data_IF_287864701478
#
_entry.id   IF_287864701478
#
_cell.length_a   1.000
_cell.length_b   1.000
_cell.length_c   1.000
_cell.angle_alpha   90.00
_cell.angle_beta   90.00
_cell.angle_gamma   90.00
#
_symmetry.space_group_name_H-M   'P 1'
#
loop_
_entity.id
_entity.type
_entity.pdbx_description
1 polymer ?
#
# COMPACT_ATOMS: atom_id res chain seq x y z
N UNK A 1 34.85 -0.55 -10.08
CA UNK A 1 36.10 -1.43 -9.86
C UNK A 1 36.40 -2.04 -10.78
N UNK A 2 37.30 -2.51 -11.52
CA UNK A 2 37.48 -3.32 -12.57
C UNK A 2 37.57 -4.51 -12.65
N UNK A 3 37.28 -5.25 -13.33
CA UNK A 3 36.25 -6.92 -12.63
C UNK A 3 35.67 -7.60 -13.94
N UNK A 4 36.18 -9.15 -14.28
CA UNK A 4 35.57 -9.90 -15.29
C UNK A 4 34.51 -10.10 -15.03
N UNK A 5 34.04 -10.63 -16.37
CA UNK A 5 32.28 -10.86 -15.88
C UNK A 5 31.90 -12.02 -15.80
N UNK A 6 33.06 -13.00 -15.59
CA UNK A 6 32.15 -14.34 -14.88
C UNK A 6 31.98 -13.91 -13.16
N UNK A 7 33.12 -12.87 -12.76
CA UNK A 7 33.01 -12.39 -11.24
C UNK A 7 31.75 -11.27 -10.63
N UNK A 8 30.58 -11.38 -11.71
CA UNK A 8 29.81 -10.87 -11.64
C UNK A 8 28.54 -11.51 -10.96
N UNK A 9 28.67 -13.24 -11.99
CA UNK A 9 27.70 -13.70 -11.09
C UNK A 9 27.46 -14.39 -9.74
N UNK A 10 26.49 -14.15 -9.03
CA UNK A 10 25.53 -13.87 -8.25
C UNK A 10 26.69 -13.50 -6.58
N UNK A 11 27.23 -12.30 -7.64
CA UNK A 11 28.11 -11.13 -7.01
C UNK A 11 26.90 -10.38 -6.18
N UNK A 12 27.36 -10.08 -4.62
CA UNK A 12 27.13 -9.07 -3.53
C UNK A 12 27.87 -7.94 -3.59
N UNK A 13 27.47 -6.69 -3.75
CA UNK A 13 27.85 -5.64 -3.98
C UNK A 13 27.02 -4.75 -2.71
N UNK A 14 28.54 -4.19 -2.31
CA UNK A 14 27.55 -3.78 -0.78
C UNK A 14 27.98 -1.99 -0.93
N UNK A 15 26.85 -1.32 -0.41
CA UNK A 15 27.14 0.17 -0.41
C UNK A 15 27.22 1.04 0.93
N UNK A 16 27.16 2.22 0.89
CA UNK A 16 27.27 2.33 2.83
C UNK A 16 25.60 2.69 3.00
N UNK A 17 25.60 2.99 4.46
CA UNK A 17 24.31 2.91 4.37
C UNK A 17 23.47 1.93 4.14
N UNK A 18 23.75 -0.05 4.16
CA UNK A 18 23.01 -0.80 4.34
C UNK A 18 22.92 -1.19 2.51
N UNK A 19 22.91 -0.21 1.95
CA UNK A 19 22.48 -0.15 0.26
C UNK A 19 23.31 -1.23 -0.55
N UNK A 20 22.61 -2.24 -1.14
CA UNK A 20 23.45 -3.50 -1.57
C UNK A 20 22.74 -3.57 -2.83
N UNK A 21 23.52 -4.63 -3.61
CA UNK A 21 22.95 -5.17 -4.89
C UNK A 21 23.14 -6.47 -5.38
N UNK A 22 22.55 -7.54 -5.31
CA UNK A 22 22.89 -8.77 -5.24
C UNK A 22 22.49 -9.01 -6.76
N UNK A 23 23.44 -9.65 -7.62
CA UNK A 23 23.62 -9.57 -8.71
C UNK A 23 22.95 -11.21 -9.29
N UNK A 24 22.30 -11.54 -10.22
CA UNK A 24 22.28 -13.24 -10.06
C UNK A 24 23.09 -13.84 -11.23
N UNK A 25 22.87 -15.46 -10.79
CA UNK A 25 24.08 -16.00 -11.86
C UNK A 25 23.66 -15.97 -13.30
N UNK A 26 22.69 -15.88 -13.54
CA UNK A 26 21.48 -15.55 -15.26
C UNK A 26 21.38 -14.21 -15.32
N UNK A 27 22.12 -13.72 -16.29
CA UNK A 27 21.82 -12.38 -16.73
C UNK A 27 22.49 -12.23 -18.20
N UNK A 28 21.90 -11.23 -19.18
CA UNK A 28 22.25 -11.01 -20.47
C UNK A 28 23.37 -10.14 -20.14
N UNK A 29 24.16 -9.70 -20.95
CA UNK A 29 25.23 -8.49 -21.36
C UNK A 29 25.53 -8.41 -22.69
N UNK A 30 24.93 -7.07 -23.29
CA UNK A 30 25.45 -7.14 -24.68
C UNK A 30 27.35 -6.96 -24.57
N UNK A 31 27.66 -7.50 -24.45
CA UNK A 31 29.13 -7.01 -24.63
C UNK A 31 30.17 -8.16 -25.34
N UNK A 32 31.29 -7.63 -26.27
CA UNK A 32 32.09 -8.72 -26.58
C UNK A 32 32.81 -9.53 -25.47
N UNK A 33 32.81 -11.00 -25.41
CA UNK A 33 32.48 -11.82 -24.38
C UNK A 33 34.43 -11.82 -22.98
N UNK A 34 35.48 -10.90 -23.81
CA UNK A 34 37.00 -10.93 -23.12
C UNK A 34 37.37 -9.86 -22.35
N UNK A 35 36.18 -8.83 -22.44
CA UNK A 35 36.54 -7.43 -21.81
C UNK A 35 36.43 -7.29 -20.66
N UNK A 36 37.67 -6.77 -19.69
CA UNK A 36 37.25 -6.25 -18.48
C UNK A 36 36.41 -4.59 -18.27
N UNK A 37 35.71 -5.24 -17.38
CA UNK A 37 34.33 -4.03 -17.23
C UNK A 37 34.63 -3.43 -16.26
N UNK A 38 34.01 -2.48 -16.10
CA UNK A 38 34.32 -1.03 -14.47
C UNK A 38 32.46 -1.39 -14.12
N UNK A 39 32.95 -1.76 -12.69
CA UNK A 39 31.48 -2.04 -12.03
C UNK A 39 31.43 -0.58 -11.11
N UNK A 40 30.29 0.77 -11.95
CA UNK A 40 30.59 1.76 -10.65
C UNK A 40 29.05 1.65 -9.82
N UNK A 41 29.13 1.89 -8.86
CA UNK A 41 27.99 1.94 -7.36
C UNK A 41 28.16 3.26 -7.05
N UNK A 42 27.03 3.76 -6.84
CA UNK A 42 26.64 5.24 -6.11
C UNK A 42 25.98 5.33 -5.32
N UNK A 43 25.77 5.61 -4.19
CA UNK A 43 24.52 6.45 -3.65
C UNK A 43 24.43 7.51 -3.24
N UNK A 44 23.47 8.25 -3.60
CA UNK A 44 23.50 9.48 -3.50
C UNK A 44 21.84 10.04 -2.08
N UNK A 45 22.22 11.32 -1.48
CA UNK A 45 21.08 11.82 -1.01
C UNK A 45 20.03 11.49 -1.28
N UNK A 46 18.59 12.52 -0.83
CA UNK A 46 16.89 12.36 -1.07
C UNK A 46 17.18 12.10 -2.42
N UNK A 47 16.41 10.76 -2.46
CA UNK A 47 15.65 10.50 -4.41
C UNK A 47 14.74 11.93 -4.75
N UNK A 48 14.91 13.31 -4.17
CA UNK A 48 14.00 13.98 -5.31
C UNK A 48 14.60 14.35 -6.27
N UNK A 49 13.76 13.91 -7.16
CA UNK A 49 13.88 14.49 -9.25
C UNK A 49 12.58 14.32 -9.24
N UNK A 50 12.14 15.46 -9.84
CA UNK A 50 10.99 15.99 -10.36
C UNK A 50 9.56 16.90 -9.01
N UNK A 51 8.74 16.48 -9.73
CA UNK A 51 7.69 16.92 -8.56
C UNK A 51 7.06 15.25 -7.62
N UNK A 52 7.77 14.19 -8.13
CA UNK A 52 7.50 13.56 -7.08
C UNK A 52 7.39 13.30 -5.82
N UNK A 53 6.65 13.08 -4.67
CA UNK A 53 7.00 13.19 -3.65
C UNK A 53 7.48 12.14 -2.62
N UNK A 54 7.07 11.00 -3.43
CA UNK A 54 7.22 9.56 -2.42
C UNK A 54 8.44 9.36 -2.36
N UNK A 55 9.59 9.63 -2.95
CA UNK A 55 10.87 9.13 -2.86
C UNK A 55 11.36 9.68 -1.97
N UNK A 56 11.27 11.03 -1.09
CA UNK A 56 11.96 12.28 -0.47
C UNK A 56 12.35 11.85 0.60
N UNK A 57 12.09 10.31 1.53
CA UNK A 57 12.22 9.50 2.50
C UNK A 57 12.93 8.20 2.16
N UNK A 58 13.96 8.26 0.86
CA UNK A 58 14.71 7.61 0.35
C UNK A 58 16.10 7.93 -0.49
N UNK A 59 17.20 7.30 0.13
CA UNK A 59 18.35 7.34 -0.89
C UNK A 59 18.24 6.67 -2.20
N UNK A 60 19.05 7.40 -3.01
CA UNK A 60 19.29 6.49 -4.49
C UNK A 60 20.33 6.03 -4.64
N UNK A 61 20.13 5.04 -5.33
CA UNK A 61 21.11 3.85 -5.72
C UNK A 61 21.33 3.65 -6.38
N UNK A 62 22.22 3.31 -7.74
CA UNK A 62 22.65 2.90 -9.02
C UNK A 62 23.85 2.39 -8.88
N UNK A 63 23.71 1.46 -10.10
CA UNK A 63 24.68 0.30 -10.19
C UNK A 63 24.53 0.48 -11.76
N UNK A 64 25.62 0.56 -12.63
CA UNK A 64 26.13 0.84 -13.75
C UNK A 64 27.68 0.21 -14.16
N UNK A 65 26.89 -0.46 -15.32
CA UNK A 65 28.39 -1.62 -15.75
C UNK A 65 28.41 -0.99 -17.23
N UNK A 66 30.42 -0.63 -17.22
CA UNK A 66 30.60 0.04 -17.86
C UNK A 66 31.57 -0.43 -18.88
N UNK A 67 32.09 -0.72 -20.53
CA UNK A 67 32.94 -0.96 -21.01
C UNK A 67 34.28 -0.16 -20.82
N UNK A 68 35.16 -1.07 -21.64
CA UNK A 68 36.59 -0.50 -21.55
C UNK A 68 36.75 0.72 -22.67
N UNK A 69 35.70 1.38 -23.41
CA UNK A 69 35.66 2.53 -23.83
C UNK A 69 35.14 3.48 -22.98
N UNK A 70 34.21 3.31 -21.95
CA UNK A 70 33.80 4.30 -21.20
C UNK A 70 31.99 4.18 -21.19
N UNK A 71 31.69 3.81 -22.15
CA UNK A 71 30.05 3.33 -22.27
C UNK A 71 29.38 2.06 -21.40
N UNK A 72 28.06 2.87 -21.10
CA UNK A 72 27.54 2.13 -20.27
C UNK A 72 27.40 0.63 -21.06
N UNK A 73 26.69 -0.52 -20.27
CA UNK A 73 26.97 -1.58 -20.97
C UNK A 73 25.10 -2.07 -20.52
N UNK A 74 24.30 -2.33 -21.53
CA UNK A 74 23.24 -2.85 -21.42
C UNK A 74 23.24 -4.30 -20.20
N UNK A 75 22.39 -4.56 -19.31
CA UNK A 75 21.88 -5.15 -18.49
C UNK A 75 20.61 -5.60 -18.59
N UNK A 76 20.02 -7.24 -18.43
CA UNK A 76 18.93 -8.07 -18.40
C UNK A 76 19.11 -8.93 -17.56
N UNK A 77 18.25 -8.99 -16.29
CA UNK A 77 18.08 -10.28 -16.23
C UNK A 77 16.51 -10.82 -16.09
N UNK A 78 16.96 -12.25 -15.75
CA UNK A 78 15.39 -12.66 -16.23
C UNK A 78 14.47 -12.65 -15.05
N UNK A 79 13.12 -12.98 -15.34
CA UNK A 79 12.04 -12.32 -14.26
C UNK A 79 12.28 -13.61 -13.17
N UNK A 80 12.42 -14.71 -13.33
CA UNK A 80 12.44 -15.82 -12.13
C UNK A 80 13.64 -15.76 -11.11
N UNK A 81 14.57 -14.82 -11.97
CA UNK A 81 15.96 -14.38 -11.22
C UNK A 81 16.21 -13.39 -11.31
N UNK A 82 15.93 -11.95 -10.77
CA UNK A 82 16.23 -10.63 -10.75
C UNK A 82 17.21 -10.21 -10.01
N UNK A 83 17.55 -9.04 -10.64
CA UNK A 83 18.40 -8.07 -9.12
C UNK A 83 18.20 -8.12 -7.96
N UNK A 84 18.47 -8.30 -7.03
CA UNK A 84 17.67 -8.24 -5.82
C UNK A 84 18.51 -6.43 -5.06
N UNK A 85 18.02 -5.83 -4.70
CA UNK A 85 18.63 -4.71 -4.20
C UNK A 85 17.93 -4.14 -2.78
N UNK A 86 18.75 -3.74 -1.72
CA UNK A 86 18.27 -2.84 -1.10
C UNK A 86 18.66 -1.37 -0.57
N UNK A 87 17.51 -0.67 -1.09
CA UNK A 87 17.49 0.71 -0.81
C UNK A 87 16.97 1.28 0.29
N UNK A 88 18.25 2.02 0.99
CA UNK A 88 17.83 2.41 2.68
C UNK A 88 17.28 3.84 2.52
N UNK A 89 16.69 3.77 3.63
CA UNK A 89 15.43 5.04 3.63
C UNK A 89 16.56 6.12 4.45
N UNK A 90 16.37 7.45 4.45
CA UNK A 90 17.10 8.44 5.22
C UNK A 90 16.61 8.47 6.48
N UNK A 91 18.11 8.06 7.23
CA UNK A 91 18.38 8.27 8.91
C UNK A 91 17.80 8.67 9.46
N UNK A 92 17.56 9.43 9.23
CA UNK A 92 16.13 10.88 9.26
C UNK A 92 14.81 10.77 9.84
N UNK A 93 14.80 9.62 8.77
CA UNK A 93 13.16 9.57 8.59
C UNK A 93 12.24 8.80 10.33
N UNK A 94 11.51 10.12 10.88
CA UNK A 94 10.85 10.05 11.46
C UNK A 94 9.84 8.96 11.22
N UNK A 95 9.58 7.52 12.16
CA UNK A 95 8.90 6.45 11.97
C UNK A 95 7.54 6.95 12.99
N UNK A 96 6.40 6.38 12.28
CA UNK A 96 4.90 6.37 12.93
C UNK A 96 5.10 5.19 13.95
N UNK A 97 4.84 6.12 15.21
CA UNK A 97 4.14 4.55 16.40
C UNK A 97 3.62 4.14 15.92
N UNK A 98 2.94 2.66 16.48
CA UNK A 98 2.45 2.03 15.98
C UNK A 98 0.73 2.91 16.66
N UNK A 99 -0.45 2.66 16.28
CA UNK A 99 -1.66 2.60 16.99
C UNK A 99 -2.35 1.63 17.53
N UNK A 100 -2.70 2.17 19.22
CA UNK A 100 -3.80 1.21 19.96
C UNK A 100 -4.92 0.90 19.76
N UNK A 101 -5.34 -0.30 19.19
CA UNK A 101 -6.92 -0.43 18.65
C UNK A 101 -7.32 -1.37 19.74
N UNK A 102 -8.68 -0.01 20.22
CA UNK A 102 -9.40 -0.27 21.85
C UNK A 102 -10.86 -1.14 21.17
N UNK A 103 -10.33 -2.65 21.27
CA UNK A 103 -11.47 -3.77 21.00
C UNK A 103 -11.71 -4.23 22.04
N UNK A 104 -11.28 -3.97 22.97
CA UNK A 104 -12.05 -4.50 24.13
C UNK A 104 -13.12 -3.69 24.44
N UNK A 105 -12.87 -1.92 24.92
CA UNK A 105 -13.94 -1.38 25.12
C UNK A 105 -15.09 -1.12 25.13
N UNK A 106 -15.97 -1.68 23.81
CA UNK A 106 -16.95 -1.58 23.64
C UNK A 106 -18.00 -2.30 23.64
N UNK A 107 -18.84 -1.59 24.97
CA UNK A 107 -19.78 -2.24 25.46
C UNK A 107 -20.94 -2.87 24.56
N UNK A 108 -20.99 -4.01 24.74
CA UNK A 108 -21.64 -5.62 24.43
C UNK A 108 -23.11 -5.67 23.61
N UNK A 109 -22.79 -4.62 22.80
CA UNK A 109 -24.53 -4.27 22.56
C UNK A 109 -24.33 -3.93 20.73
N UNK A 110 -22.95 -3.91 20.20
CA UNK A 110 -22.71 -3.77 19.00
C UNK A 110 -21.31 -5.14 18.81
N UNK A 111 -21.22 -6.07 19.14
CA UNK A 111 -20.33 -7.26 19.55
C UNK A 111 -20.52 -8.06 18.87
N UNK A 112 -21.91 -8.00 17.66
CA UNK A 112 -21.67 -9.08 16.20
C UNK A 112 -20.55 -8.76 15.22
N UNK A 113 -19.76 -7.80 15.17
CA UNK A 113 -19.25 -7.54 14.05
C UNK A 113 -18.19 -8.64 13.91
N UNK A 114 -17.86 -9.68 12.71
CA UNK A 114 -17.32 -11.02 12.56
C UNK A 114 -15.34 -10.63 12.29
N UNK A 115 -15.34 -8.88 12.25
CA UNK A 115 -13.84 -8.57 11.82
C UNK A 115 -14.14 -7.08 12.62
N UNK A 116 -12.91 -6.84 12.97
CA UNK A 116 -12.19 -5.27 13.33
C UNK A 116 -12.07 -4.60 11.86
N UNK A 117 -12.51 -4.21 10.89
CA UNK A 117 -12.42 -3.42 9.55
C UNK A 117 -11.84 -2.20 9.57
N UNK A 118 -10.86 -1.68 9.09
CA UNK A 118 -9.78 -0.56 8.63
C UNK A 118 -10.06 -0.31 7.09
N UNK A 119 -9.83 1.05 7.07
CA UNK A 119 -9.85 1.58 5.54
C UNK A 119 -8.49 2.27 5.65
N UNK A 120 -7.71 2.26 4.28
CA UNK A 120 -6.57 3.02 3.93
C UNK A 120 -6.81 3.16 2.61
N UNK A 121 -6.33 4.66 2.30
CA UNK A 121 -6.28 5.25 0.76
C UNK A 121 -4.87 4.78 0.39
N UNK A 122 -4.67 4.06 -0.60
CA UNK A 122 -3.57 3.96 -1.49
C UNK A 122 -3.47 4.24 -2.75
N UNK A 123 -4.96 5.74 -3.14
CA UNK A 123 -4.39 6.38 -4.54
C UNK A 123 -2.70 6.76 -4.55
N UNK A 124 -2.19 6.69 -5.62
CA UNK A 124 -0.92 6.96 -5.94
C UNK A 124 -0.71 6.90 -7.57
N UNK A 125 0.59 8.13 -7.80
CA UNK A 125 0.49 8.27 -9.24
C UNK A 125 1.58 6.66 -9.39
N UNK A 126 2.24 6.03 -9.08
CA UNK A 126 3.26 5.17 -9.43
C UNK A 126 2.42 4.03 -8.45
N UNK A 127 2.69 2.58 -8.57
CA UNK A 127 2.72 1.61 -7.96
C UNK A 127 3.22 1.30 -6.43
N UNK A 128 2.42 1.03 -5.40
CA UNK A 128 3.08 1.09 -4.19
C UNK A 128 2.85 -0.11 -3.41
N UNK A 129 3.64 -0.75 -3.02
CA UNK A 129 2.94 -1.74 -1.85
C UNK A 129 2.56 -1.34 -0.64
N UNK A 130 2.04 -2.22 -0.20
CA UNK A 130 1.56 -1.90 1.21
C UNK A 130 1.57 -2.96 2.02
N UNK A 131 2.05 -2.31 3.69
CA UNK A 131 2.92 -3.03 4.86
C UNK A 131 1.95 -2.91 6.05
N UNK A 132 1.83 -4.03 6.51
CA UNK A 132 0.98 -4.40 7.69
C UNK A 132 1.87 -4.88 8.74
N UNK A 133 2.25 -4.05 10.41
CA UNK A 133 2.12 -4.82 11.06
C UNK A 133 1.82 -4.73 12.38
N UNK A 134 1.17 -5.78 12.75
CA UNK A 134 0.68 -6.14 14.19
C UNK A 134 1.24 -6.04 15.30
N UNK A 135 1.40 -5.67 16.36
CA UNK A 135 1.73 -5.98 17.60
C UNK A 135 0.29 -6.26 18.25
N UNK A 136 0.95 -7.77 18.79
CA UNK A 136 0.28 -8.79 19.98
C UNK A 136 0.54 -7.80 21.16
N UNK A 137 -0.01 -7.90 22.13
CA UNK A 137 0.28 -7.46 23.89
C UNK A 137 0.26 -9.22 23.90
N UNK A 138 -0.27 -10.26 23.46
CA UNK A 138 0.07 -11.61 24.13
C UNK A 138 0.49 -12.39 22.89
N UNK A 139 1.90 -13.05 23.40
CA UNK A 139 2.08 -14.06 22.19
C UNK A 139 1.42 -15.28 21.54
N UNK A 140 0.30 -15.88 22.64
CA UNK A 140 -0.45 -16.70 22.38
C UNK A 140 -1.77 -16.57 21.27
N UNK A 141 -2.04 -14.73 21.44
CA UNK A 141 -2.95 -14.95 20.04
C UNK A 141 -2.67 -14.80 18.85
N UNK A 142 -3.63 -15.67 18.17
CA UNK A 142 -3.87 -15.82 16.69
C UNK A 142 -4.69 -14.97 15.95
N UNK A 143 -4.43 -14.50 15.04
CA UNK A 143 -5.25 -13.40 14.19
C UNK A 143 -5.84 -14.05 12.67
N UNK A 144 -7.02 -14.02 11.95
CA UNK A 144 -7.56 -13.99 10.58
C UNK A 144 -7.67 -12.75 10.07
N UNK A 145 -6.14 -12.44 8.99
CA UNK A 145 -6.83 -11.37 8.11
C UNK A 145 -7.20 -11.65 6.95
N UNK A 146 -8.07 -10.49 6.81
CA UNK A 146 -8.71 -10.42 5.39
C UNK A 146 -8.48 -9.10 5.08
N UNK A 147 -8.38 -8.78 3.35
CA UNK A 147 -8.58 -7.88 2.47
C UNK A 147 -9.22 -7.68 1.04
N UNK A 148 -9.74 -6.82 1.06
CA UNK A 148 -10.41 -6.69 -0.56
C UNK A 148 -10.11 -5.06 -0.67
N UNK A 149 -10.17 -4.79 -2.04
CA UNK A 149 -9.66 -3.43 -2.91
C UNK A 149 -11.22 -2.79 -3.18
N UNK A 150 -11.17 -1.57 -3.09
CA UNK A 150 -12.19 -0.40 -3.03
C UNK A 150 -13.72 -1.24 -2.59
N UNK A 151 -14.15 -1.89 -1.99
CA UNK A 151 -15.07 -2.64 -1.37
C UNK A 151 -14.29 -3.40 0.12
N UNK A 152 -16.08 -3.65 0.61
CA UNK A 152 -15.55 -4.19 2.48
C UNK A 152 -15.22 -5.57 1.86
N UNK A 153 -14.78 -6.70 2.57
CA UNK A 153 -14.17 -7.98 2.26
C UNK A 153 -14.94 -8.57 3.46
N UNK A 154 -15.86 -9.62 2.91
CA UNK A 154 -16.94 -10.33 3.06
C UNK A 154 -16.03 -11.74 3.51
N UNK A 155 -16.55 -11.97 4.39
CA UNK A 155 -15.97 -13.69 4.63
C UNK A 155 -17.26 -14.86 4.71
N UNK A 156 -17.17 -15.11 2.88
CA UNK A 156 -18.50 -16.14 3.27
C UNK A 156 -17.88 -17.36 2.34
N UNK A 157 -18.59 -18.43 1.84
CA UNK A 157 -18.38 -19.56 1.08
C UNK A 157 -17.57 -19.10 -0.28
N UNK A 158 -17.46 -18.12 -0.45
CA UNK A 158 -17.14 -17.64 -1.71
C UNK A 158 -16.01 -17.12 -1.69
N UNK A 159 -14.76 -17.39 -2.39
CA UNK A 159 -13.43 -17.07 -2.39
C UNK A 159 -13.53 -15.38 -3.60
N UNK A 160 -14.25 -15.22 -4.25
CA UNK A 160 -14.89 -13.98 -5.07
C UNK A 160 -15.01 -12.34 -4.29
N UNK A 161 -15.17 -12.97 -2.68
CA UNK A 161 -15.49 -11.54 -1.78
C UNK A 161 -14.52 -11.10 -1.24
N UNK A 162 -13.39 -11.76 -1.47
CA UNK A 162 -11.65 -11.15 -0.85
C UNK A 162 -10.83 -11.60 -2.02
N UNK A 163 -9.81 -10.05 -1.55
CA UNK A 163 -8.70 -10.43 -2.80
C UNK A 163 -7.37 -11.01 -2.00
N UNK A 164 -7.37 -11.27 -0.53
CA UNK A 164 -6.54 -12.05 0.32
C UNK A 164 -6.81 -12.56 1.31
N UNK A 165 -6.18 -13.16 2.12
CA UNK A 165 -6.03 -13.26 3.57
C UNK A 165 -4.60 -14.39 3.79
N UNK A 166 -4.68 -14.02 4.65
CA UNK A 166 -3.44 -14.61 5.83
C UNK A 166 -4.16 -15.06 7.71
N UNK A 167 -3.97 -15.83 7.86
CA UNK A 167 -3.92 -16.29 9.48
C UNK A 167 -1.81 -16.11 10.04
N UNK A 168 -2.20 -15.06 11.06
CA UNK A 168 -1.23 -15.31 11.93
C UNK A 168 -1.04 -15.97 13.01
N UNK A 169 -0.45 -17.20 13.11
CA UNK A 169 -0.28 -17.89 14.25
C UNK A 169 0.84 -17.45 15.22
N UNK A 170 0.90 -17.89 16.29
CA UNK A 170 2.22 -17.44 17.41
C UNK A 170 2.80 -17.88 16.79
N UNK A 171 3.37 -19.03 15.90
CA UNK A 171 4.96 -19.82 15.09
C UNK A 171 5.68 -18.40 14.06
N UNK A 172 4.14 -17.53 13.61
CA UNK A 172 4.92 -16.57 12.87
C UNK A 172 5.40 -15.20 13.25
N UNK A 173 5.19 -14.89 14.95
CA UNK A 173 5.41 -13.86 15.49
C UNK A 173 6.91 -13.86 15.27
N UNK A 174 7.58 -12.39 14.90
CA UNK A 174 8.82 -11.99 14.68
C UNK A 174 9.53 -11.77 16.29
N UNK A 175 10.89 -11.57 16.27
CA UNK A 175 11.30 -11.44 17.69
C UNK A 175 11.08 -10.39 18.49
N UNK A 176 10.31 -9.23 17.25
CA UNK A 176 10.18 -8.18 17.72
C UNK A 176 8.74 -8.08 18.27
N UNK A 177 7.97 -9.19 18.52
CA UNK A 177 6.35 -9.49 18.86
C UNK A 177 5.34 -8.87 17.66
N UNK A 178 6.21 -8.84 16.13
CA UNK A 178 5.26 -8.41 15.37
C UNK A 178 4.88 -9.44 14.26
N UNK A 179 3.46 -9.38 14.00
CA UNK A 179 3.12 -9.76 12.86
C UNK A 179 2.91 -9.07 11.60
N UNK A 180 3.43 -9.80 10.62
CA UNK A 180 3.92 -8.93 9.77
C UNK A 180 3.30 -9.78 7.73
N UNK A 181 3.17 -8.78 7.50
CA UNK A 181 2.01 -9.53 6.04
C UNK A 181 2.07 -7.91 4.94
N UNK A 182 2.29 -8.34 3.74
CA UNK A 182 2.77 -7.25 2.75
C UNK A 182 1.76 -7.85 1.44
N UNK A 183 1.34 -6.08 0.43
CA UNK A 183 0.71 -6.91 -0.69
C UNK A 183 1.47 -5.99 -1.49
N UNK A 184 1.90 -6.77 -2.36
CA UNK A 184 2.96 -6.26 -3.81
C UNK A 184 2.42 -4.92 -4.56
N UNK A 185 3.78 -3.78 -5.22
CA UNK A 185 3.25 -3.22 -6.10
C UNK A 185 2.65 -3.42 -7.05
N UNK A 186 2.57 -4.53 -7.42
CA UNK A 186 1.79 -5.16 -8.50
C UNK A 186 -0.08 -5.08 -8.86
N UNK A 187 -0.42 -5.46 -7.04
CA UNK A 187 -1.54 -5.55 -7.25
C UNK A 187 -2.74 -4.31 -6.63
N UNK A 188 -1.71 -3.17 -6.54
CA UNK A 188 -2.31 -1.97 -6.09
C UNK A 188 -2.82 -0.47 -7.28
N UNK A 189 -1.94 -0.75 -8.53
CA UNK A 189 -2.19 0.17 -9.64
C UNK A 189 -3.49 0.89 -10.12
N UNK A 190 -4.23 -0.19 -9.98
CA UNK A 190 -5.73 0.23 -10.46
C UNK A 190 -7.00 0.47 -8.90
N UNK A 191 -6.53 0.49 -7.98
CA UNK A 191 -6.73 0.28 -6.96
C UNK A 191 -7.05 2.11 -5.99
N UNK A 192 -7.97 2.40 -5.42
CA UNK A 192 -7.93 3.59 -4.94
C UNK A 192 -7.74 2.83 -3.05
N UNK A 193 -8.50 2.58 -3.02
CA UNK A 193 -8.82 1.74 -1.36
C UNK A 193 -8.51 0.55 -1.15
N UNK A 194 -8.21 -0.03 0.04
CA UNK A 194 -7.92 -1.24 0.52
C UNK A 194 -8.53 -1.14 2.03
N UNK A 195 -9.49 -1.82 2.09
CA UNK A 195 -10.43 -2.26 3.11
C UNK A 195 -10.02 -3.91 3.85
N UNK A 196 -9.47 -4.10 4.86
CA UNK A 196 -9.28 -5.15 5.56
C UNK A 196 -9.72 -5.38 7.10
N UNK A 197 -9.82 -6.45 7.31
CA UNK A 197 -10.24 -7.20 8.15
C UNK A 197 -9.67 -7.82 9.11
N UNK A 198 -9.90 -7.63 10.29
CA UNK A 198 -8.60 -8.85 11.69
C UNK A 198 -9.65 -9.07 12.41
N UNK A 199 -9.58 -10.29 12.45
CA UNK A 199 -10.67 -11.15 13.94
C UNK A 199 -9.38 -12.19 14.70
N UNK A 200 -9.50 -11.79 15.66
CA UNK A 200 -9.13 -13.16 16.59
C UNK A 200 -9.22 -14.28 16.91
N UNK A 201 -8.69 -15.24 16.71
CA UNK A 201 -9.02 -16.52 16.39
C UNK A 201 -9.25 -17.30 18.00
N UNK A 202 -10.10 -18.11 18.38
CA UNK A 202 -10.48 -19.16 19.25
C UNK A 202 -9.76 -20.33 19.41
N UNK A 203 -8.78 -20.74 20.55
CA UNK A 203 -8.47 -22.00 21.07
C UNK A 203 -8.77 -22.95 20.28
N UNK A 204 -9.74 -23.52 19.52
CA UNK A 204 -10.45 -24.57 18.63
C UNK A 204 -9.73 -23.89 17.43
N UNK A 205 -9.54 -23.28 17.09
CA UNK A 205 -9.54 -22.25 15.71
C UNK A 205 -7.90 -22.33 15.64
N UNK A 206 -7.02 -21.98 16.94
CA UNK A 206 -6.02 -21.89 16.82
C UNK A 206 -5.63 -23.54 16.80
N UNK A 207 -5.98 -24.36 17.46
CA UNK A 207 -5.61 -25.80 16.96
C UNK A 207 -5.54 -26.27 15.50
N UNK A 208 -6.62 -25.98 14.62
CA UNK A 208 -7.06 -26.54 13.67
C UNK A 208 -6.04 -25.94 13.04
N UNK A 209 -6.05 -24.37 13.00
CA UNK A 209 -5.38 -23.82 11.91
C UNK A 209 -4.11 -23.40 11.87
N UNK A 210 -3.32 -23.33 13.00
CA UNK A 210 -2.07 -23.69 13.36
C UNK A 210 -1.27 -24.64 13.67
N UNK A 211 -1.43 -25.31 14.43
CA UNK A 211 -1.01 -26.79 14.46
C UNK A 211 -0.95 -28.03 14.23
N UNK A 212 -1.61 -27.95 13.64
CA UNK A 212 -2.48 -29.36 12.72
C UNK A 212 -1.39 -29.10 11.23
N UNK A 213 -0.08 -28.98 11.15
CA UNK A 213 0.25 -28.93 10.29
C UNK A 213 0.59 -29.63 8.75
N UNK A 214 0.22 -30.70 8.94
CA UNK A 214 -0.08 -31.92 8.11
C UNK A 214 -1.13 -31.76 7.35
N UNK A 215 -1.95 -30.97 7.23
CA UNK A 215 -3.09 -30.44 6.08
C UNK A 215 -2.79 -28.95 7.04
N UNK A 216 -2.08 -28.20 5.93
CA UNK A 216 -2.33 -26.87 5.11
C UNK A 216 -3.50 -26.61 4.14
N UNK A 217 -4.92 -27.01 4.69
CA UNK A 217 -5.73 -26.49 4.03
C UNK A 217 -5.68 -25.55 3.48
N UNK A 218 -5.25 -25.19 2.26
CA UNK A 218 -5.94 -24.24 1.57
C UNK A 218 -6.79 -23.26 1.56
N UNK A 219 -8.01 -23.78 2.30
CA UNK A 219 -8.81 -23.20 2.21
C UNK A 219 -9.36 -22.04 3.39
N UNK A 220 -9.44 -20.86 2.66
CA UNK A 220 -10.06 -19.95 3.79
C UNK A 220 -10.81 -20.27 4.86
N UNK A 221 -10.60 -20.13 5.80
CA UNK A 221 -11.25 -20.37 6.71
C UNK A 221 -12.87 -19.34 7.26
N UNK A 222 -13.80 -20.66 7.03
CA UNK A 222 -15.11 -20.27 6.49
C UNK A 222 -15.64 -20.16 7.99
N UNK A 223 -16.28 -18.80 8.39
CA UNK A 223 -16.66 -18.84 10.23
C UNK A 223 -17.49 -17.60 10.04
N UNK A 224 -18.69 -18.07 10.72
CA UNK A 224 -19.70 -16.34 10.58
C UNK A 224 -19.99 -16.21 12.01
N UNK A 225 -19.20 -17.03 12.97
CA UNK A 225 -19.31 -16.60 14.30
C UNK A 225 -18.46 -15.24 15.08
N UNK A 226 -18.94 -14.40 14.98
CA UNK A 226 -18.07 -13.53 15.43
C UNK A 226 -17.73 -13.35 16.83
N UNK A 227 -16.62 -12.80 16.96
CA UNK A 227 -15.66 -13.70 17.96
C UNK A 227 -15.41 -11.96 18.49
N UNK A 228 -15.16 -11.87 20.19
CA UNK A 228 -14.71 -10.52 20.92
C UNK A 228 -13.17 -10.98 21.29
N UNK A 229 -12.62 -10.01 21.08
CA UNK A 229 -11.25 -9.71 20.95
C UNK A 229 -11.21 -9.94 22.39
N UNK A 230 -10.14 -10.80 23.12
CA UNK A 230 -9.59 -11.19 24.45
C UNK A 230 -8.97 -9.72 24.79
N UNK A 231 -7.69 -9.27 24.11
CA UNK A 231 -6.99 -8.23 24.35
C UNK A 231 -6.80 -6.78 23.05
N UNK A 232 -6.29 -5.65 22.93
CA UNK A 232 -6.44 -4.81 22.38
C UNK A 232 -5.07 -5.53 21.68
N UNK A 233 -4.81 -4.63 20.41
CA UNK A 233 -3.73 -4.92 19.48
C UNK A 233 -3.21 -3.37 19.24
N UNK A 234 -1.74 -3.37 18.76
CA UNK A 234 -1.55 -2.08 18.15
C UNK A 234 -1.00 -2.10 16.90
N UNK A 235 -1.64 -1.56 15.37
CA UNK A 235 -1.39 -1.62 14.30
C UNK A 235 -0.61 -0.26 13.42
N UNK A 236 0.13 -0.86 12.63
CA UNK A 236 1.32 0.29 11.47
C UNK A 236 1.10 -0.44 10.69
N UNK A 237 0.31 0.63 9.50
CA UNK A 237 0.77 0.18 8.27
C UNK A 237 1.30 1.75 7.48
N UNK A 238 2.26 0.90 6.26
CA UNK A 238 3.31 1.91 5.91
C UNK A 238 3.08 1.38 4.39
N UNK A 239 3.57 2.24 3.19
CA UNK A 239 3.55 2.14 1.82
C UNK A 239 4.82 2.00 1.85
N UNK A 240 5.86 1.31 0.29
CA UNK A 240 7.12 1.71 -0.05
C UNK A 240 6.82 1.30 -1.75
N UNK A 241 7.88 2.11 -2.31
CA UNK A 241 7.39 1.87 -3.93
C UNK A 241 9.19 1.26 -4.01
N UNK A 242 9.17 1.19 -5.86
CA UNK A 242 10.45 0.75 -6.36
C UNK A 242 10.85 1.48 -7.71
N UNK A 243 11.25 2.44 -7.59
CA UNK A 243 11.34 3.26 -8.72
C UNK A 243 12.67 3.58 -9.32
N UNK A 244 12.53 3.81 -10.78
CA UNK A 244 13.73 3.59 -11.38
C UNK A 244 13.75 5.44 -12.10
N UNK A 245 14.81 6.21 -12.57
CA UNK A 245 14.75 6.91 -13.54
C UNK A 245 15.12 7.33 -14.71
N UNK A 246 13.74 7.15 -15.20
CA UNK A 246 14.37 7.29 -17.43
C UNK A 246 15.72 8.28 -17.61
N UNK A 247 15.68 8.02 -18.91
CA UNK A 247 16.75 8.76 -19.35
C UNK A 247 15.96 10.35 -19.80
N UNK A 248 14.30 10.40 -19.93
CA UNK A 248 14.01 12.15 -19.58
C UNK A 248 14.01 12.22 -18.41
N UNK A 249 14.56 11.43 -17.17
CA UNK A 249 14.04 12.31 -15.83
C UNK A 249 12.40 12.13 -15.16
N UNK A 250 12.46 10.91 -15.47
CA UNK A 250 11.12 10.66 -14.67
C UNK A 250 11.20 9.46 -13.93
N UNK A 251 10.35 9.61 -12.60
CA UNK A 251 10.48 8.12 -12.24
C UNK A 251 9.12 7.12 -12.81
N UNK A 252 9.58 6.29 -12.97
CA UNK A 252 9.24 5.06 -13.34
C UNK A 252 8.93 3.53 -12.86
N UNK A 253 8.34 2.72 -12.95
CA UNK A 253 8.45 1.50 -12.14
C UNK A 253 7.95 0.41 -12.94
N UNK A 254 8.31 0.14 -13.93
CA UNK A 254 8.19 -1.15 -15.30
C UNK A 254 9.09 -1.88 -14.56
N UNK A 255 9.25 -2.99 -14.73
CA UNK A 255 10.14 -4.52 -14.19
C UNK A 255 10.35 -3.85 -12.69
N UNK A 256 9.97 -3.44 -12.06
CA UNK A 256 10.64 -3.20 -10.45
C UNK A 256 9.00 -3.91 -9.77
N UNK A 257 9.35 -4.74 -8.78
CA UNK A 257 8.27 -5.09 -7.83
C UNK A 257 9.31 -5.09 -6.14
N UNK A 258 8.62 -4.61 -5.68
CA UNK A 258 8.75 -4.35 -4.02
C UNK A 258 8.84 -6.47 -3.77
N UNK A 259 9.76 -5.85 -2.35
CA UNK A 259 10.58 -7.44 -2.39
C UNK A 259 9.69 -7.75 -0.75
N UNK A 260 10.21 -8.83 -0.20
CA UNK A 260 9.15 -9.46 1.14
C UNK A 260 10.13 -8.89 2.30
N UNK A 261 11.32 -8.71 1.83
CA UNK A 261 12.52 -7.99 3.11
C UNK A 261 12.46 -6.61 3.68
N UNK A 262 11.49 -5.73 2.51
CA UNK A 262 11.36 -4.71 3.08
C UNK A 262 11.10 -4.63 4.31
N UNK A 263 11.61 -3.18 5.28
CA UNK A 263 11.09 -2.97 6.52
C UNK A 263 10.83 -1.32 6.99
N UNK A 264 10.87 -1.15 7.38
CA UNK A 264 10.84 -0.03 8.14
C UNK A 264 11.87 1.31 7.87
N UNK A 265 13.27 0.71 7.70
CA UNK A 265 14.76 1.21 7.41
C UNK A 265 15.03 1.16 6.06
N UNK A 266 14.22 -0.13 5.45
CA UNK A 266 15.67 0.04 4.02
C UNK A 266 14.02 -0.83 2.97
N UNK A 267 14.12 -0.85 1.74
CA UNK A 267 12.99 -1.37 0.94
C UNK A 267 13.70 -2.30 0.01
N UNK A 268 13.51 -3.18 0.06
CA UNK A 268 14.26 -4.77 -0.51
C UNK A 268 12.81 -4.33 -2.57
N UNK A 269 13.54 -3.84 -3.33
CA UNK A 269 13.12 -4.15 -5.07
C UNK A 269 14.28 -4.74 -5.57
N UNK A 270 13.21 -5.86 -6.32
CA UNK A 270 13.44 -6.79 -7.91
C UNK A 270 13.57 -6.00 -9.04
N UNK A 271 14.60 -6.26 -9.89
CA UNK A 271 14.32 -5.92 -11.11
C UNK A 271 14.92 -6.68 -11.67
N UNK A 272 14.56 -6.09 -13.39
CA UNK A 272 15.08 -7.40 -14.38
C UNK A 272 16.07 -5.83 -15.34
N UNK A 273 16.11 -5.08 -14.54
CA UNK A 273 17.41 -4.12 -15.48
C UNK A 273 18.25 -3.37 -14.49
N UNK A 274 19.03 -2.64 -15.11
CA UNK A 274 20.34 -1.74 -13.98
C UNK A 274 20.45 -0.16 -14.85
N UNK A 275 19.94 0.54 -13.91
CA UNK A 275 19.49 1.82 -14.11
C UNK A 275 20.31 2.72 -12.84
N UNK A 276 19.15 3.93 -12.53
CA UNK A 276 19.69 4.39 -10.98
C UNK A 276 18.09 4.03 -10.45
N UNK A 277 18.27 3.93 -9.12
CA UNK A 277 16.99 3.89 -8.61
C UNK A 277 16.73 4.26 -7.48
N UNK A 278 15.37 4.40 -6.71
CA UNK A 278 15.47 4.93 -5.38
C UNK A 278 13.76 4.14 -4.80
N UNK A 279 13.44 3.98 -3.71
CA UNK A 279 12.84 3.51 -2.83
C UNK A 279 11.64 4.96 -3.03
N UNK A 280 9.85 3.97 -3.01
CA UNK A 280 9.43 5.13 -2.33
C UNK A 280 9.11 4.93 -0.87
N UNK A 281 8.50 5.61 0.20
CA UNK A 281 8.07 5.48 1.26
C UNK A 281 7.13 6.31 1.90
N UNK A 282 5.82 5.86 1.72
CA UNK A 282 4.95 6.97 2.26
C UNK A 282 4.16 6.21 3.63
N UNK A 283 4.17 7.54 5.35
CA UNK A 283 3.31 6.58 6.29
C UNK A 283 1.65 6.98 5.92
N UNK A 284 1.29 6.31 6.25
CA UNK A 284 -0.17 6.38 5.88
C UNK A 284 -0.78 6.80 7.79
N UNK A 285 -1.91 7.62 7.22
CA UNK A 285 -2.42 7.93 8.84
C UNK A 285 -2.80 6.85 9.70
N UNK A 286 -3.20 6.87 10.74
CA UNK A 286 -3.91 6.08 11.02
C UNK A 286 -5.33 5.43 10.87
N UNK A 287 -5.44 4.28 10.30
CA UNK A 287 -6.83 3.89 9.89
C UNK A 287 -7.85 4.19 10.53
N UNK A 288 -9.08 5.13 9.80
CA UNK A 288 -10.06 5.41 10.20
C UNK A 288 -10.95 3.95 11.51
N UNK A 289 -10.72 3.97 12.28
CA UNK A 289 -11.89 2.95 13.47
C UNK A 289 -13.45 3.07 12.65
N UNK A 290 -13.91 1.88 11.90
CA UNK A 290 -15.03 1.88 11.28
C UNK A 290 -16.19 1.47 12.57
N UNK A 291 -16.29 0.15 13.44
CA UNK A 291 -16.46 -0.36 14.50
C UNK A 291 -16.53 0.79 15.68
N UNK A 292 -15.64 1.90 15.69
CA UNK A 292 -16.14 3.32 16.65
C UNK A 292 -17.40 3.87 15.72
N UNK A 293 -16.88 3.96 14.55
CA UNK A 293 -18.04 4.94 13.79
C UNK A 293 -19.69 4.27 13.78
N UNK A 294 -19.45 2.86 13.67
CA UNK A 294 -20.95 2.32 13.12
C UNK A 294 -21.31 2.22 14.78
N UNK A 295 -20.86 1.66 15.51
CA UNK A 295 -21.08 1.77 17.24
C UNK A 295 -21.51 3.28 17.75
N UNK A 296 -21.38 4.63 17.50
CA UNK A 296 -21.88 5.66 17.08
C UNK A 296 -22.39 6.51 16.17
N UNK A 297 -22.94 5.27 15.39
CA UNK A 297 -23.56 6.06 13.65
C UNK A 297 -24.97 5.37 14.56
N UNK A 298 -25.36 4.98 15.35
CA UNK A 298 -26.89 5.18 16.05
C UNK A 298 -27.58 6.27 16.45
N UNK A 299 -28.41 6.50 15.61
CA UNK A 299 -29.53 7.53 15.76
C UNK A 299 -29.59 7.98 16.70
N UNK A 300 -30.13 7.04 17.60
CA UNK A 300 -30.60 7.64 19.35
C UNK A 300 -29.50 8.22 20.31
N UNK A 301 -28.19 7.80 19.63
CA UNK A 301 -27.08 7.98 20.44
C UNK A 301 -26.40 9.53 19.72
N UNK A 302 -26.53 10.04 18.40
CA UNK A 302 -25.93 11.30 18.06
C UNK A 302 -27.44 11.95 17.44
N UNK A 303 -28.23 11.68 18.46
CA UNK A 303 -29.08 12.69 17.34
C UNK A 303 -29.03 14.16 17.36
N UNK A 304 -28.30 14.51 17.59
CA UNK A 304 -28.31 16.37 17.43
C UNK A 304 -27.26 16.65 16.03
N UNK A 305 -26.55 15.80 15.80
CA UNK A 305 -25.82 15.52 14.31
C UNK A 305 -26.66 15.10 13.10
N UNK A 306 -27.91 14.17 12.96
CA UNK A 306 -28.80 13.41 12.31
C UNK A 306 -30.10 14.48 12.30
N UNK A 307 -30.06 15.61 13.30
CA UNK A 307 -31.29 16.66 13.23
C UNK A 307 -30.46 17.72 12.40
N UNK A 308 -29.31 17.91 12.64
CA UNK A 308 -28.56 18.93 11.38
C UNK A 308 -28.45 18.76 10.49
N UNK A 309 -27.80 17.56 9.95
CA UNK A 309 -28.13 17.32 8.44
C UNK A 309 -29.69 17.24 7.77
N UNK A 310 -30.20 16.72 8.43
CA UNK A 310 -32.10 16.36 8.35
C UNK A 310 -32.09 18.04 7.90
N UNK A 311 -32.18 19.14 8.81
CA UNK A 311 -32.78 20.66 8.89
C UNK A 311 -32.48 20.94 7.70
N UNK A 312 -30.50 20.67 7.61
CA UNK A 312 -29.69 21.48 6.45
C UNK A 312 -30.28 20.79 5.52
N UNK A 313 -30.63 19.57 5.34
CA UNK A 313 -30.93 19.04 3.53
C UNK A 313 -32.62 19.22 3.32
N UNK A 314 -33.25 19.67 4.12
CA UNK A 314 -34.53 20.05 4.05
C UNK A 314 -34.33 21.37 3.50
N UNK A 315 -33.62 22.36 4.16
CA UNK A 315 -33.60 23.77 3.80
C UNK A 315 -33.22 23.65 2.46
N UNK A 316 -31.76 23.20 2.31
CA UNK A 316 -31.36 23.34 0.70
C UNK A 316 -32.61 22.98 -0.28
N UNK A 317 -33.25 21.95 0.34
CA UNK A 317 -34.26 21.65 -0.94
C UNK A 317 -35.50 22.73 -1.26
N UNK A 318 -35.50 23.24 0.06
CA UNK A 318 -36.60 24.65 -0.28
C UNK A 318 -35.81 25.41 -0.35
N UNK A 319 -34.66 25.81 -0.65
CA UNK A 319 -33.58 26.89 -1.77
C UNK A 319 -34.27 25.96 -2.63
N UNK A 320 -34.03 25.04 -2.94
CA UNK A 320 -33.63 24.63 -4.32
C UNK A 320 -34.61 24.55 -5.55
N UNK A 321 -36.04 24.59 -4.58
CA UNK A 321 -37.04 24.97 -5.64
C UNK A 321 -37.56 26.17 -5.54
N UNK A 322 -37.24 27.24 -4.63
CA UNK A 322 -37.31 28.56 -4.52
C UNK A 322 -36.57 29.32 -5.58
N UNK A 323 -35.29 28.81 -6.07
CA UNK A 323 -34.42 28.77 -6.77
C UNK A 323 -35.25 28.55 -8.21
N UNK A 324 -35.36 27.16 -8.47
CA UNK A 324 -36.35 27.00 -9.66
C UNK A 324 -37.58 27.58 -9.74
N UNK A 325 -38.59 27.99 -9.01
CA UNK A 325 -39.48 29.01 -9.35
C UNK A 325 -39.02 30.66 -9.98
N UNK A 326 -38.43 31.05 -9.18
CA UNK A 326 -37.24 32.41 -9.32
C UNK A 326 -37.20 32.34 -11.23
N UNK A 327 -36.01 31.35 -11.26
CA UNK A 327 -35.48 31.02 -12.68
C UNK A 327 -36.88 30.87 -13.82
N UNK A 328 -37.90 29.85 -13.09
CA UNK A 328 -38.75 30.13 -14.30
C UNK A 328 -39.42 31.40 -14.69
N UNK A 329 -39.64 32.43 -13.58
CA UNK A 329 -40.54 33.03 -13.53
C UNK A 329 -39.38 34.36 -14.45
N UNK A 330 -38.25 34.49 -14.47
CA UNK A 330 -36.91 34.96 -15.45
C UNK A 330 -37.51 34.71 -16.67
N UNK A 331 -37.30 33.21 -16.69
CA UNK A 331 -37.41 32.94 -18.53
C UNK A 331 -38.34 33.74 -18.88
N UNK A 332 -39.89 34.09 -18.30
CA UNK A 332 -40.80 35.02 -18.79
C UNK A 332 -40.38 36.35 -18.98
N UNK A 333 -39.36 36.88 -18.04
CA UNK A 333 -39.19 38.33 -18.38
C UNK A 333 -38.20 38.56 -19.37
N UNK A 334 -37.74 37.71 -20.01
CA UNK A 334 -36.98 37.52 -21.30
C UNK A 334 -37.93 37.66 -22.35
N UNK A 335 -38.52 39.25 -22.31
CA UNK A 335 -39.10 39.26 -24.11
C UNK A 335 -37.66 40.51 -24.50
N UNK A 336 -37.63 39.45 -25.70
CA UNK A 336 -36.67 40.60 -26.88
C UNK A 336 -36.87 42.23 -26.53
N UNK A 337 -35.98 43.08 -26.02
CA UNK A 337 -36.31 44.55 -26.32
C UNK A 337 -36.09 44.37 -27.82
N UNK A 338 -36.99 45.08 -28.16
CA UNK A 338 -37.16 45.43 -29.97
C UNK A 338 -36.18 46.90 -30.21
N UNK A 339 -34.98 46.47 -30.86
CA UNK A 339 -33.96 47.46 -31.18
C UNK A 339 -35.12 48.06 -32.43
N UNK A 340 -35.21 49.17 -33.10
CA UNK A 340 -35.57 49.81 -33.72
C UNK A 340 -35.59 49.33 -35.06
N UNK A 341 -34.50 48.59 -35.56
CA UNK A 341 -34.25 48.11 -36.43
C UNK A 341 -35.19 46.84 -36.67
N UNK A 342 -35.45 46.30 -35.68
CA UNK A 342 -36.19 45.01 -35.74
C UNK A 342 -37.62 44.46 -36.74
N UNK A 343 -37.20 44.62 -38.10
CA UNK A 343 -38.35 44.10 -38.93
C UNK A 343 -38.97 42.99 -39.07
N UNK A 344 -40.21 42.52 -38.76
CA UNK A 344 -40.81 41.14 -38.42
C UNK A 344 -40.96 40.38 -39.62
N UNK A 345 -39.91 40.81 -40.82
CA UNK A 345 -40.36 40.18 -42.39
C UNK A 345 -38.44 39.18 -42.48
N UNK A 346 -37.44 39.74 -41.41
CA UNK A 346 -36.43 38.87 -41.67
C UNK A 346 -36.42 38.16 -40.66
#
# INVERSE_FOLDING_TARGET
ETISIQSLKDRLVKQIENGQFNIPSDFILNTTSNSSISLRSRVDPLASFGNFQNTNLSRTISLSIIDQNGNEVSFEAAQNNPIQMIIPRDPNVLIPSMYLQNVTSINSTINNLLFNYHYINITSSLPISVHFEIHSLNKSLAYLFIYKFDQTPQLNSSINLIDGWTIFCPSNLTNDDLYRYFIDNQQTPTHQSLIFGIRELNSTEINNYCLNSSSINTSLPITDEPFNFTLNYELRIYTSGCYYLDENNNWKSDGLIVGPLTNLYETECLSTHLTTFAGGFIVLPAPINWSYVFANANFTKNKTVYLTVIFTSIFYIILMIYARFEDKKDFEKLGVTPLVDNNKSD
#
